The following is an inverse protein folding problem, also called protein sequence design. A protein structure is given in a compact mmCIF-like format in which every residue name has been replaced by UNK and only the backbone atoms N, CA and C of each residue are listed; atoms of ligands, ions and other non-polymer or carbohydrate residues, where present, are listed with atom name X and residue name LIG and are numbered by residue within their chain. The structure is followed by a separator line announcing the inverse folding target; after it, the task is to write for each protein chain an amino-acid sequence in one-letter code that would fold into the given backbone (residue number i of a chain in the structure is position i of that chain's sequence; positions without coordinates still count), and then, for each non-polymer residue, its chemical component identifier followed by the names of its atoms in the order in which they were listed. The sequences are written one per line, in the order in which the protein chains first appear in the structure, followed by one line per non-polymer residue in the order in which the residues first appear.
data_IF_056146717768
#
_entry.id   IF_056146717768
#
_cell.length_a   1.000
_cell.length_b   1.000
_cell.length_c   1.000
_cell.angle_alpha   90.00
_cell.angle_beta   90.00
_cell.angle_gamma   90.00
#
_symmetry.space_group_name_H-M   'P 1'
#
loop_
_entity.id
_entity.type
_entity.pdbx_description
1 polymer ?
#
# COMPACT_ATOMS: atom_id res chain seq x y z
N UNK A 1 -14.73 4.66 -5.64
CA UNK A 1 -12.92 3.92 -5.90
C UNK A 1 -12.25 3.69 -3.96
N UNK A 2 -11.67 2.65 -4.17
CA UNK A 2 -11.21 2.22 -2.60
C UNK A 2 -9.68 2.81 -2.40
N UNK A 3 -9.63 3.22 -1.66
CA UNK A 3 -7.60 3.26 -1.30
C UNK A 3 -7.63 2.34 0.01
N UNK A 4 -6.48 1.41 0.12
CA UNK A 4 -5.89 0.85 1.09
C UNK A 4 -5.01 1.74 2.19
N UNK A 5 -5.09 2.13 3.07
CA UNK A 5 -4.07 3.62 3.43
C UNK A 5 -3.51 2.72 4.60
N UNK A 6 -1.95 3.23 5.15
CA UNK A 6 -1.27 3.07 5.99
C UNK A 6 -0.65 4.34 6.59
N UNK A 7 -0.75 5.15 7.75
CA UNK A 7 -0.24 5.49 8.46
C UNK A 7 1.08 5.25 9.05
N UNK A 8 1.88 5.41 9.41
CA UNK A 8 3.44 5.32 10.08
C UNK A 8 4.21 5.80 10.96
N UNK A 9 4.89 6.09 11.87
CA UNK A 9 5.79 6.85 12.00
C UNK A 9 7.10 5.86 11.56
N UNK A 10 7.86 6.55 11.14
CA UNK A 10 9.73 5.28 10.65
C UNK A 10 10.69 6.74 11.07
N UNK A 11 11.36 6.29 11.96
CA UNK A 11 12.28 7.40 12.29
C UNK A 11 11.51 8.68 12.65
N UNK A 12 10.90 9.36 13.13
CA UNK A 12 10.22 10.52 13.29
C UNK A 12 9.95 10.56 12.23
N UNK A 13 10.04 10.40 10.99
CA UNK A 13 9.08 10.82 9.96
C UNK A 13 7.82 10.14 9.66
N UNK A 14 6.73 11.36 9.49
CA UNK A 14 5.31 10.64 9.49
C UNK A 14 5.54 10.29 7.70
N UNK A 15 4.97 9.13 7.73
CA UNK A 15 4.94 8.49 5.97
C UNK A 15 3.48 7.84 6.09
N UNK A 16 2.66 8.02 4.41
CA UNK A 16 1.60 7.43 4.36
C UNK A 16 2.02 6.77 3.32
N UNK A 17 1.81 5.22 3.09
CA UNK A 17 1.19 4.90 2.60
C UNK A 17 -0.14 4.34 1.96
N UNK A 18 -0.24 4.27 0.27
CA UNK A 18 -1.20 3.86 0.22
C UNK A 18 -1.51 3.04 -1.35
N UNK A 19 -2.48 2.20 -1.98
CA UNK A 19 -2.73 1.57 -2.68
C UNK A 19 -4.20 1.85 -2.98
N UNK A 20 -4.47 1.43 -4.28
CA UNK A 20 -5.91 1.02 -4.84
C UNK A 20 -5.92 -0.09 -3.98
N UNK A 21 -7.29 0.01 -3.74
CA UNK A 21 -7.98 -1.29 -2.52
C UNK A 21 -8.03 -2.65 -3.55
N UNK A 22 -8.04 -2.79 -4.30
CA UNK A 22 -8.06 -3.69 -5.32
C UNK A 22 -6.74 -4.64 -5.92
N UNK A 23 -5.27 -4.07 -5.34
CA UNK A 23 -4.31 -4.11 -5.63
C UNK A 23 -3.73 -5.05 -4.49
N UNK A 24 -4.44 -4.91 -3.01
CA UNK A 24 -3.61 -5.78 -2.12
C UNK A 24 -3.99 -7.81 -2.36
N UNK A 25 -2.66 -7.65 -1.80
CA UNK A 25 -1.93 -9.25 -2.31
C UNK A 25 -1.55 -9.31 -3.52
N UNK A 26 -1.64 -8.34 -4.48
CA UNK A 26 -1.53 -8.74 -5.68
C UNK A 26 0.56 -8.24 -6.01
N UNK A 27 1.21 -9.36 -6.72
CA UNK A 27 2.38 -8.98 -7.54
C UNK A 27 2.09 -8.25 -8.53
N UNK A 28 2.89 -6.85 -8.66
CA UNK A 28 3.15 -6.24 -9.76
C UNK A 28 4.25 -6.37 -10.40
N UNK A 29 4.27 -7.03 -11.82
CA UNK A 29 5.46 -7.28 -12.42
C UNK A 29 5.64 -6.72 -13.41
N UNK A 30 7.22 -5.98 -14.05
CA UNK A 30 7.46 -4.95 -15.04
C UNK A 30 8.67 -5.25 -15.07
N UNK A 31 9.18 -5.65 -16.24
CA UNK A 31 10.73 -6.70 -16.30
C UNK A 31 11.05 -6.92 -15.35
N UNK A 32 11.99 -6.67 -14.61
CA UNK A 32 12.70 -6.98 -13.56
C UNK A 32 12.14 -6.38 -12.46
N UNK A 33 11.44 -5.99 -11.98
CA UNK A 33 10.91 -5.02 -11.11
C UNK A 33 9.64 -5.88 -10.59
N UNK A 34 9.46 -6.20 -9.38
CA UNK A 34 8.54 -7.37 -8.54
C UNK A 34 8.61 -6.40 -7.62
N UNK A 35 6.80 -5.74 -7.49
CA UNK A 35 6.34 -5.31 -6.02
C UNK A 35 5.61 -6.22 -5.77
N UNK A 36 5.35 -6.72 -4.61
CA UNK A 36 4.25 -7.28 -3.10
C UNK A 36 3.59 -6.21 -3.05
N UNK A 37 2.22 -6.50 -2.83
CA UNK A 37 1.79 -5.36 -2.16
C UNK A 37 1.30 -5.93 -1.18
N UNK A 38 1.76 -5.63 -0.16
CA UNK A 38 1.26 -6.55 1.35
C UNK A 38 0.39 -5.73 2.24
N UNK A 39 0.11 -6.13 2.65
CA UNK A 39 -0.84 -5.31 3.69
C UNK A 39 0.43 -5.06 4.71
N UNK A 40 1.38 -5.81 5.32
CA UNK A 40 2.56 -5.13 6.09
C UNK A 40 2.73 -3.94 5.61
N UNK A 41 3.03 -3.64 4.70
CA UNK A 41 3.50 -2.11 3.84
C UNK A 41 2.11 -1.17 3.36
N UNK A 42 1.24 -1.45 3.19
CA UNK A 42 -0.24 -0.76 2.77
C UNK A 42 -1.22 -0.60 3.56
N UNK A 43 -1.29 -1.39 4.72
CA UNK A 43 -2.27 -1.35 5.18
C UNK A 43 -3.80 -2.25 5.11
N UNK A 44 -4.57 -1.87 5.94
CA UNK A 44 -6.29 -2.49 5.54
C UNK A 44 -6.99 -1.21 5.86
N UNK A 45 -6.77 0.13 6.43
CA UNK A 45 -7.28 1.38 6.38
C UNK A 45 -8.22 1.41 4.94
N UNK A 46 -9.51 1.01 4.68
CA UNK A 46 -10.07 0.94 3.48
C UNK A 46 -10.63 2.89 3.30
N UNK A 47 -10.44 3.82 2.51
CA UNK A 47 -11.14 4.88 2.50
C UNK A 47 -11.46 5.03 1.05
N UNK A 48 -12.86 5.93 1.32
CA UNK A 48 -13.45 6.23 -0.39
C UNK A 48 -12.58 7.78 -0.57
N UNK A 49 -12.81 7.78 -2.00
CA UNK A 49 -12.59 9.11 -2.95
C UNK A 49 -13.33 9.72 -2.36
#
# INVERSE_FOLDING_TARGET
MQFSVKISDYQKNMMINMCDAELMGKDIVDGELKININENYYGKQLVDK
#
